data_IF_394753817729
#
_entry.id   IF_394753817729
#
_cell.length_a   1.000
_cell.length_b   1.000
_cell.length_c   1.000
_cell.angle_alpha   90.00
_cell.angle_beta   90.00
_cell.angle_gamma   90.00
#
_symmetry.space_group_name_H-M   'P 1'
#
loop_
_entity.id
_entity.type
_entity.pdbx_description
1 polymer ?
#
# COMPACT_ATOMS: atom_id res chain seq x y z
N UNK A 1 26.09 -4.11 -12.41
CA UNK A 1 25.26 -3.54 -12.66
C UNK A 1 23.99 -4.10 -12.33
N UNK A 2 23.28 -3.00 -11.75
CA UNK A 2 21.56 -3.20 -10.94
C UNK A 2 20.61 -3.89 -12.03
N UNK A 3 20.51 -5.23 -12.37
CA UNK A 3 19.87 -6.44 -13.43
C UNK A 3 18.31 -6.00 -12.65
N UNK A 4 17.78 -5.11 -12.87
CA UNK A 4 16.33 -4.95 -12.32
C UNK A 4 15.33 -3.67 -13.06
N UNK A 5 14.17 -4.11 -13.29
CA UNK A 5 12.84 -2.78 -13.62
C UNK A 5 13.23 -1.76 -13.34
N UNK A 6 13.48 -0.58 -14.26
CA UNK A 6 13.49 1.15 -14.01
C UNK A 6 12.52 1.58 -13.73
N UNK A 7 11.77 2.33 -12.62
CA UNK A 7 10.60 2.98 -12.48
C UNK A 7 10.85 4.09 -12.16
N UNK A 8 10.05 5.56 -12.28
CA UNK A 8 9.88 6.71 -12.07
C UNK A 8 8.59 6.57 -11.21
N UNK A 9 9.13 7.29 -9.95
CA UNK A 9 8.10 8.04 -9.25
C UNK A 9 6.95 8.49 -9.33
N UNK A 10 6.10 8.39 -9.05
CA UNK A 10 4.57 9.12 -9.66
C UNK A 10 4.90 10.64 -9.04
N UNK A 11 5.13 10.30 -7.76
CA UNK A 11 4.52 11.67 -6.44
C UNK A 11 6.03 12.32 -6.85
N UNK A 12 7.29 12.20 -7.22
CA UNK A 12 8.49 13.17 -7.27
C UNK A 12 9.19 12.69 -8.42
N UNK A 13 9.15 11.89 -9.10
CA UNK A 13 9.68 11.91 -10.72
C UNK A 13 11.15 10.96 -9.79
N UNK A 14 11.28 10.58 -8.94
CA UNK A 14 12.45 10.19 -8.85
C UNK A 14 12.70 8.86 -9.15
N UNK A 15 13.59 8.26 -10.19
CA UNK A 15 13.72 7.08 -10.50
C UNK A 15 14.45 6.19 -9.11
N UNK A 16 13.71 4.90 -9.41
CA UNK A 16 14.37 3.85 -8.53
C UNK A 16 14.22 2.38 -9.42
N UNK A 17 14.57 1.61 -8.81
CA UNK A 17 14.79 0.07 -9.79
C UNK A 17 13.75 -1.17 -8.58
N UNK A 18 13.38 -1.85 -9.10
CA UNK A 18 13.00 -2.95 -8.56
C UNK A 18 13.34 -3.33 -7.81
N UNK A 19 12.53 -3.71 -6.37
CA UNK A 19 13.21 -3.94 -5.26
C UNK A 19 13.12 -2.62 -3.94
N UNK A 20 13.51 -1.56 -4.95
CA UNK A 20 14.03 -0.31 -4.12
C UNK A 20 12.67 0.43 -3.52
N UNK A 21 11.75 0.39 -3.73
CA UNK A 21 10.37 0.88 -3.92
C UNK A 21 8.84 0.26 -3.36
N UNK A 22 7.99 0.71 -3.64
CA UNK A 22 6.58 0.27 -4.06
C UNK A 22 5.90 0.43 -5.18
N UNK A 23 5.58 -1.08 -6.03
CA UNK A 23 5.08 -0.91 -7.17
C UNK A 23 3.74 -1.99 -7.36
N UNK A 24 2.52 -1.00 -7.07
CA UNK A 24 1.24 -1.46 -7.61
C UNK A 24 0.89 -1.72 -8.74
N UNK A 25 0.18 -3.33 -8.87
CA UNK A 25 -0.48 -3.49 -10.43
C UNK A 25 -1.81 -4.18 -9.97
N UNK A 26 -3.01 -3.30 -11.25
CA UNK A 26 -3.57 -4.02 -10.88
C UNK A 26 -4.70 -4.05 -12.15
N UNK A 27 -4.78 -4.98 -13.09
CA UNK A 27 -5.08 -4.83 -14.65
C UNK A 27 -3.88 -4.18 -15.34
N UNK A 28 -4.31 -3.48 -16.25
CA UNK A 28 -3.88 -2.29 -17.19
C UNK A 28 -2.91 -1.12 -15.76
N UNK A 29 -3.28 -0.91 -14.73
CA UNK A 29 -3.02 0.09 -13.35
C UNK A 29 -1.59 -0.05 -13.02
N UNK A 30 -0.59 0.88 -13.64
CA UNK A 30 0.80 0.55 -12.63
C UNK A 30 1.02 1.66 -11.64
N UNK A 31 1.39 1.39 -10.33
CA UNK A 31 1.51 2.96 -9.65
C UNK A 31 2.74 2.53 -9.00
N UNK A 32 3.62 3.47 -9.59
CA UNK A 32 5.23 3.27 -9.03
C UNK A 32 5.74 4.51 -7.99
N UNK A 33 6.33 3.88 -6.65
CA UNK A 33 6.56 4.91 -6.07
C UNK A 33 7.93 4.50 -5.11
N UNK A 34 8.96 5.29 -5.03
CA UNK A 34 10.22 5.58 -4.88
C UNK A 34 10.31 4.77 -3.28
N UNK A 35 9.36 5.37 -2.27
CA UNK A 35 9.38 5.38 -0.63
C UNK A 35 7.90 5.39 -0.45
N UNK A 36 7.87 4.59 0.81
CA UNK A 36 6.45 4.74 1.54
C UNK A 36 6.08 5.81 1.75
N UNK A 37 6.73 7.35 1.72
CA UNK A 37 6.21 8.35 2.41
C UNK A 37 5.11 9.25 0.43
N UNK A 38 6.42 8.56 -0.23
CA UNK A 38 5.05 8.96 -1.67
C UNK A 38 4.11 7.99 -1.60
N UNK A 39 3.79 6.93 -1.49
CA UNK A 39 2.99 6.17 -1.58
C UNK A 39 1.77 6.73 -0.58
N UNK A 40 2.00 6.66 0.52
CA UNK A 40 1.36 7.53 1.36
C UNK A 40 0.42 9.03 1.38
N UNK A 41 1.13 9.80 0.44
CA UNK A 41 1.18 11.05 -0.17
C UNK A 41 -0.19 10.48 -1.16
N UNK A 42 0.43 9.95 -2.11
CA UNK A 42 -0.72 9.31 -3.28
C UNK A 42 -1.87 8.72 -2.59
N UNK A 43 -2.11 8.08 -1.95
CA UNK A 43 -3.33 7.09 -1.12
C UNK A 43 -3.93 8.39 -1.01
N UNK A 44 -3.70 8.96 0.43
CA UNK A 44 -4.43 10.29 1.15
C UNK A 44 -5.10 10.76 0.11
N UNK A 45 -4.43 11.70 -1.03
CA UNK A 45 -4.96 12.42 -2.15
C UNK A 45 -5.97 11.14 -3.04
N UNK A 46 -5.98 9.93 -2.92
CA UNK A 46 -6.34 9.30 -4.26
C UNK A 46 -7.65 9.28 -3.15
N UNK A 47 -8.02 8.62 -1.48
CA UNK A 47 -8.71 8.68 -0.59
C UNK A 47 -9.56 10.07 -0.16
N UNK A 48 -8.99 11.41 -0.29
CA UNK A 48 -9.62 12.65 -0.11
C UNK A 48 -10.18 12.86 -1.46
N UNK A 49 -9.98 12.63 -2.75
CA UNK A 49 -10.48 13.36 -4.12
C UNK A 49 -11.34 12.47 -4.62
N UNK A 50 -11.70 10.87 -4.26
CA UNK A 50 -12.65 9.74 -5.09
C UNK A 50 -13.91 10.16 -4.90
N UNK A 51 -14.52 9.38 -5.80
CA UNK A 51 -16.40 9.84 -4.97
C UNK A 51 -16.71 8.75 -4.09
N UNK A 52 -17.24 9.27 -2.59
CA UNK A 52 -17.03 8.39 -1.66
C UNK A 52 -17.49 6.79 -1.89
N UNK A 53 -18.52 6.55 -3.23
CA UNK A 53 -19.36 5.60 -3.20
C UNK A 53 -18.08 4.05 -3.92
N UNK A 54 -17.05 5.00 -4.43
CA UNK A 54 -16.26 3.85 -5.00
C UNK A 54 -14.97 3.68 -3.99
N UNK A 55 -14.89 3.81 -2.87
CA UNK A 55 -13.85 3.42 -2.01
C UNK A 55 -14.30 3.06 -0.66
N UNK A 56 -15.57 3.55 -0.23
CA UNK A 56 -15.97 3.25 1.55
C UNK A 56 -16.20 2.07 1.26
N UNK A 57 -16.87 0.86 0.93
CA UNK A 57 -17.08 -0.13 0.51
C UNK A 57 -16.13 -1.06 0.81
N UNK A 58 -14.84 -0.89 0.10
CA UNK A 58 -13.77 -1.55 -0.04
C UNK A 58 -12.79 -1.12 1.02
N UNK A 59 -12.83 0.16 1.67
CA UNK A 59 -12.34 0.60 2.61
C UNK A 59 -12.79 0.25 4.35
N UNK A 60 -13.66 -0.25 4.21
CA UNK A 60 -14.78 -0.76 5.69
C UNK A 60 -13.94 -2.00 5.49
N UNK A 61 -14.24 -3.13 4.56
CA UNK A 61 -14.00 -4.36 4.33
C UNK A 61 -12.43 -4.75 4.50
N UNK A 62 -11.65 -3.85 3.76
CA UNK A 62 -9.81 -3.96 3.90
C UNK A 62 -9.78 -3.83 5.52
N UNK A 63 -10.28 -2.71 6.36
CA UNK A 63 -10.23 -2.44 7.28
C UNK A 63 -10.59 -3.93 8.40
N UNK A 64 -11.62 -4.04 8.49
CA UNK A 64 -12.19 -5.33 8.96
C UNK A 64 -11.05 -6.53 8.85
N UNK A 65 -10.95 -6.67 7.84
CA UNK A 65 -9.51 -7.93 7.78
C UNK A 65 -8.78 -7.73 8.35
N UNK A 66 -8.16 -6.27 8.41
CA UNK A 66 -6.49 -5.94 9.06
C UNK A 66 -6.77 -5.85 10.65
N UNK A 67 -8.42 -5.58 11.41
CA UNK A 67 -8.08 -5.38 12.49
C UNK A 67 -8.20 -6.63 13.31
N UNK A 68 -9.14 -7.92 11.90
CA UNK A 68 -9.00 -9.31 12.85
C UNK A 68 -8.16 -9.88 12.55
N UNK A 69 -7.12 -9.89 11.97
CA UNK A 69 -5.95 -9.95 11.54
C UNK A 69 -5.01 -9.62 12.64
N UNK A 70 -5.11 -8.50 13.21
CA UNK A 70 -4.19 -8.13 14.17
C UNK A 70 -4.51 -8.46 15.55
N UNK A 71 -6.07 -8.90 16.10
CA UNK A 71 -6.81 -9.38 17.00
C UNK A 71 -6.31 -10.56 17.37
N UNK A 72 -6.31 -11.56 16.34
CA UNK A 72 -5.79 -12.88 16.26
C UNK A 72 -4.47 -13.39 16.75
N UNK A 73 -3.15 -11.95 15.93
CA UNK A 73 -1.98 -11.83 16.64
C UNK A 73 -1.32 -12.09 18.23
N UNK A 74 -2.51 -10.94 18.50
CA UNK A 74 -2.81 -10.58 19.79
C UNK A 74 -2.81 -11.50 20.93
N UNK A 75 -3.60 -12.02 20.44
CA UNK A 75 -4.43 -13.49 21.27
C UNK A 75 -3.18 -14.59 21.16
N UNK A 76 -3.10 -14.93 19.90
CA UNK A 76 -1.91 -15.55 19.95
C UNK A 76 -0.68 -15.64 20.90
N UNK A 77 0.15 -14.43 20.96
CA UNK A 77 1.08 -13.71 21.83
C UNK A 77 0.58 -14.38 23.34
N UNK A 78 -0.45 -13.66 23.38
CA UNK A 78 -0.55 -13.62 24.94
C UNK A 78 -0.91 -15.31 25.54
N UNK A 79 -1.11 -16.33 24.88
CA UNK A 79 -1.12 -17.79 24.44
C UNK A 79 0.52 -18.25 24.89
N UNK A 80 1.15 -17.39 24.17
CA UNK A 80 2.34 -18.17 24.24
C UNK A 80 3.21 -17.86 25.54
N UNK A 81 3.44 -16.60 26.20
CA UNK A 81 3.29 -16.09 27.42
C UNK A 81 2.96 -16.12 28.46
N UNK A 82 1.82 -17.35 28.34
CA UNK A 82 0.73 -17.68 29.51
C UNK A 82 1.03 -19.51 29.89
#
# INVERSE_FOLDING_TARGET
>A
MAKGTKYTCLVCGRTFYEGQGIVIRRGNLELAFHSARCAAKFLRLLVERAESDCIESSSIRVSKELEDALSKKLEAKKKVIA
#
